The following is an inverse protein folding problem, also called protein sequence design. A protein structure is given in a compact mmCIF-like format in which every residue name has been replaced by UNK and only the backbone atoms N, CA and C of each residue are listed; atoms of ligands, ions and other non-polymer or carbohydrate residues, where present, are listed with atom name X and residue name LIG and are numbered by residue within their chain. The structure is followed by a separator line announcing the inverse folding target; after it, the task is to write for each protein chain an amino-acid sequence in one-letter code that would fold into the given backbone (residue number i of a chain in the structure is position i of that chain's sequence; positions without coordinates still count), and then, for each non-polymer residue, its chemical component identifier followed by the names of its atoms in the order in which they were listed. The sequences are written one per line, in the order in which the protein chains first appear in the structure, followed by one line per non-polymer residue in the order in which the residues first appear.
data_IF_964927205341
#
_entry.id   IF_964927205341
#
_cell.length_a   1.000
_cell.length_b   1.000
_cell.length_c   1.000
_cell.angle_alpha   90.00
_cell.angle_beta   90.00
_cell.angle_gamma   90.00
#
_symmetry.space_group_name_H-M   'P 1'
#
loop_
_entity.id
_entity.type
_entity.pdbx_description
1 polymer ?
#
# COMPACT_ATOMS: atom_id res chain seq x y z
N UNK A 1 -20.54 -9.45 -31.39
CA UNK A 1 -22.05 -9.34 -30.95
C UNK A 1 -22.49 -9.32 -29.90
N UNK A 2 -22.74 -7.60 -30.03
CA UNK A 2 -22.92 -6.86 -28.31
C UNK A 2 -24.44 -7.59 -27.67
N UNK A 3 -24.01 -7.96 -26.53
CA UNK A 3 -24.44 -8.86 -25.62
C UNK A 3 -25.57 -7.57 -24.84
N UNK A 4 -26.90 -7.58 -24.92
CA UNK A 4 -27.87 -6.29 -24.75
C UNK A 4 -28.32 -7.18 -23.16
N UNK A 5 -27.48 -6.50 -22.34
CA UNK A 5 -28.21 -7.26 -20.65
C UNK A 5 -29.57 -5.87 -20.45
N UNK A 6 -30.40 -6.35 -20.77
CA UNK A 6 -31.82 -5.64 -20.46
C UNK A 6 -31.51 -5.49 -19.07
N UNK A 7 -31.00 -4.39 -18.50
CA UNK A 7 -31.32 -3.48 -17.45
C UNK A 7 -32.57 -3.08 -16.42
N UNK A 8 -33.81 -4.32 -15.76
CA UNK A 8 -34.59 -3.90 -15.27
C UNK A 8 -34.17 -3.24 -14.24
N UNK A 9 -34.74 -1.97 -13.68
CA UNK A 9 -34.83 -1.04 -11.98
C UNK A 9 -36.02 -2.08 -11.37
N UNK A 10 -35.59 -3.04 -10.17
CA UNK A 10 -36.37 -3.05 -9.51
C UNK A 10 -35.99 -2.65 -8.13
N UNK A 11 -36.71 -1.84 -7.20
CA UNK A 11 -36.45 -1.27 -5.66
C UNK A 11 -36.94 -2.01 -4.71
N UNK A 12 -35.95 -2.43 -4.07
CA UNK A 12 -36.36 -3.34 -2.87
C UNK A 12 -37.27 -2.33 -1.67
N UNK A 13 -38.60 -3.57 -2.01
CA UNK A 13 -39.86 -3.07 -0.79
C UNK A 13 -39.01 -2.54 1.16
N UNK A 14 -37.90 -3.27 1.22
CA UNK A 14 -37.83 -3.47 2.85
C UNK A 14 -36.15 -2.45 2.88
N UNK A 15 -35.95 -1.87 1.86
CA UNK A 15 -34.43 -0.23 2.40
C UNK A 15 -34.76 0.40 1.28
N UNK A 16 -35.52 0.60 -0.30
CA UNK A 16 -35.41 1.81 -0.55
C UNK A 16 -34.50 1.71 -1.77
N UNK A 17 -33.72 0.62 -1.92
CA UNK A 17 -32.11 0.84 -2.66
C UNK A 17 -32.35 0.21 -3.89
N UNK A 18 -32.37 1.21 -5.16
CA UNK A 18 -32.21 0.61 -6.54
C UNK A 18 -31.32 -0.91 -6.46
N UNK A 19 -32.43 -1.94 -7.00
CA UNK A 19 -31.71 -3.01 -7.36
C UNK A 19 -31.86 -3.24 -9.17
N UNK A 20 -30.67 -3.96 -9.60
CA UNK A 20 -30.84 -4.24 -11.08
C UNK A 20 -30.86 -5.72 -10.83
N UNK A 21 -31.80 -6.14 -11.74
CA UNK A 21 -31.92 -7.61 -12.35
C UNK A 21 -30.68 -7.77 -13.34
N UNK A 22 -29.67 -8.61 -13.01
CA UNK A 22 -28.79 -9.05 -13.79
C UNK A 22 -29.59 -10.31 -14.78
N UNK A 23 -29.88 -10.02 -16.39
CA UNK A 23 -30.09 -11.42 -16.58
C UNK A 23 -29.37 -11.65 -17.76
N UNK A 24 -29.02 -12.66 -17.97
CA UNK A 24 -28.11 -13.12 -19.22
C UNK A 24 -29.21 -14.40 -19.67
N UNK A 25 -29.18 -14.38 -21.21
CA UNK A 25 -29.22 -15.40 -22.21
C UNK A 25 -28.15 -16.41 -22.45
N UNK A 26 -28.82 -17.87 -22.20
CA UNK A 26 -28.31 -19.08 -21.85
C UNK A 26 -27.90 -19.36 -23.62
N UNK A 27 -26.34 -19.99 -23.84
CA UNK A 27 -26.64 -20.26 -25.51
C UNK A 27 -27.99 -21.22 -25.68
N UNK A 28 -28.80 -21.49 -25.06
CA UNK A 28 -30.14 -21.87 -25.64
C UNK A 28 -31.50 -20.83 -26.13
N UNK A 29 -30.95 -19.74 -25.33
CA UNK A 29 -31.88 -18.58 -25.55
C UNK A 29 -32.81 -18.56 -24.06
N UNK A 30 -32.80 -18.85 -23.12
CA UNK A 30 -33.30 -19.48 -22.04
C UNK A 30 -32.86 -18.14 -20.96
N UNK A 31 -33.70 -17.56 -20.30
CA UNK A 31 -33.19 -15.84 -19.50
C UNK A 31 -32.74 -16.73 -18.11
N UNK A 32 -31.40 -16.92 -17.76
CA UNK A 32 -31.11 -16.77 -16.53
C UNK A 32 -30.77 -15.98 -15.75
N UNK A 33 -31.60 -15.71 -14.82
CA UNK A 33 -31.41 -14.51 -13.51
C UNK A 33 -30.42 -14.79 -12.93
N UNK A 34 -29.30 -14.12 -12.81
CA UNK A 34 -28.04 -14.24 -11.82
C UNK A 34 -28.14 -13.74 -10.61
N UNK A 35 -29.00 -12.79 -10.88
CA UNK A 35 -29.27 -12.64 -9.39
C UNK A 35 -29.49 -11.00 -8.69
N UNK A 36 -29.97 -10.17 -8.02
CA UNK A 36 -30.23 -8.48 -7.94
C UNK A 36 -28.77 -8.25 -7.69
N UNK A 37 -28.04 -7.24 -8.17
CA UNK A 37 -27.27 -6.48 -8.17
C UNK A 37 -27.41 -5.31 -7.58
N UNK A 38 -27.05 -4.72 -6.21
CA UNK A 38 -27.57 -3.52 -5.22
C UNK A 38 -26.68 -2.38 -6.36
N UNK A 39 -27.66 -0.96 -6.70
CA UNK A 39 -26.94 -0.32 -7.60
C UNK A 39 -26.50 1.03 -6.87
N UNK A 40 -25.48 1.64 -6.68
CA UNK A 40 -25.24 3.42 -6.12
C UNK A 40 -26.31 4.25 -6.63
N UNK A 41 -26.58 5.18 -5.53
CA UNK A 41 -27.27 6.14 -6.45
C UNK A 41 -27.03 6.86 -7.31
N UNK A 42 -25.96 6.67 -8.24
CA UNK A 42 -25.39 7.17 -9.01
C UNK A 42 -25.53 5.76 -10.38
N UNK A 43 -26.38 4.94 -9.97
CA UNK A 43 -26.69 4.09 -11.18
C UNK A 43 -25.40 2.53 -11.64
N UNK A 44 -24.49 2.53 -10.65
CA UNK A 44 -23.48 1.99 -10.75
C UNK A 44 -23.27 0.74 -9.69
N UNK A 45 -23.10 -0.39 -11.05
CA UNK A 45 -23.13 -1.52 -9.85
C UNK A 45 -22.38 -1.76 -8.70
N UNK A 46 -23.07 -1.86 -7.43
CA UNK A 46 -22.05 -2.09 -6.55
C UNK A 46 -21.11 -3.36 -6.62
N UNK A 47 -20.31 -4.06 -6.97
CA UNK A 47 -19.41 -5.26 -7.15
C UNK A 47 -17.94 -5.17 -6.62
N UNK A 48 -17.70 -5.96 -5.13
CA UNK A 48 -18.39 -7.14 -4.82
C UNK A 48 -19.92 -6.58 -4.13
N UNK A 49 -20.73 -7.35 -4.13
CA UNK A 49 -21.93 -6.92 -3.81
C UNK A 49 -21.87 -6.59 -2.11
N UNK A 50 -22.50 -5.73 -1.20
CA UNK A 50 -22.17 -5.50 0.12
C UNK A 50 -23.11 -6.52 0.93
N UNK A 51 -22.23 -7.07 2.08
CA UNK A 51 -23.28 -7.90 2.99
C UNK A 51 -23.88 -7.39 4.07
N UNK A 52 -25.01 -8.26 4.09
CA UNK A 52 -26.13 -7.07 5.13
C UNK A 52 -25.23 -7.26 6.87
N UNK A 53 -24.17 -7.44 6.87
CA UNK A 53 -23.18 -7.23 8.08
C UNK A 53 -22.92 -6.07 8.21
N UNK A 54 -23.02 -5.02 9.35
CA UNK A 54 -22.32 -4.17 9.50
C UNK A 54 -20.83 -3.81 10.05
N UNK A 55 -20.58 -5.28 10.49
CA UNK A 55 -19.00 -5.33 9.92
C UNK A 55 -18.43 -5.26 9.07
N UNK A 56 -18.98 -5.33 7.56
CA UNK A 56 -18.00 -5.34 6.34
C UNK A 56 -17.96 -4.03 6.35
N UNK A 57 -16.43 -4.11 5.48
CA UNK A 57 -15.68 -3.09 5.45
C UNK A 57 -16.26 -1.87 4.13
N UNK A 58 -17.25 -2.76 3.28
CA UNK A 58 -17.76 -2.13 2.06
C UNK A 58 -18.94 -1.55 2.43
N UNK A 59 -19.41 -1.69 3.75
CA UNK A 59 -20.27 -0.81 5.02
C UNK A 59 -20.03 0.42 5.40
N UNK A 60 -18.57 0.70 4.98
CA UNK A 60 -18.17 2.01 6.05
C UNK A 60 -18.57 3.24 5.43
N UNK A 61 -18.66 4.27 5.94
CA UNK A 61 -18.87 5.34 5.77
C UNK A 61 -17.97 5.90 4.94
N UNK A 62 -17.78 6.51 4.11
CA UNK A 62 -16.90 7.05 2.90
C UNK A 62 -15.81 7.75 3.74
N UNK A 63 -15.74 8.67 4.83
CA UNK A 63 -15.01 8.62 5.68
C UNK A 63 -14.14 7.60 6.15
N UNK A 64 -14.68 6.91 7.17
CA UNK A 64 -13.85 5.89 7.55
C UNK A 64 -13.34 5.16 6.74
N UNK A 65 -13.86 5.00 5.37
CA UNK A 65 -12.91 4.61 4.08
C UNK A 65 -11.72 4.90 3.83
N UNK A 66 -11.76 6.31 3.37
CA UNK A 66 -10.76 7.15 3.37
C UNK A 66 -9.65 7.82 4.43
N UNK A 67 -10.15 7.28 5.97
CA UNK A 67 -9.31 7.08 6.81
C UNK A 67 -8.17 6.37 6.88
N UNK A 68 -8.89 4.84 6.57
CA UNK A 68 -8.05 3.41 6.35
C UNK A 68 -7.18 3.66 4.98
N UNK A 69 -7.51 4.05 4.29
CA UNK A 69 -6.30 4.47 2.86
C UNK A 69 -5.16 5.74 3.35
N UNK A 70 -5.58 6.68 3.88
CA UNK A 70 -4.96 7.33 4.17
C UNK A 70 -3.37 6.70 5.24
N UNK A 71 -4.23 6.24 5.88
CA UNK A 71 -3.49 5.78 7.26
C UNK A 71 -2.30 4.64 6.39
N UNK A 72 -2.73 3.97 5.36
CA UNK A 72 -2.02 2.80 4.77
C UNK A 72 -1.30 3.38 3.99
N UNK A 73 -1.26 4.68 3.01
CA UNK A 73 -0.65 5.35 1.83
C UNK A 73 0.55 6.22 2.67
N UNK A 74 -0.05 6.95 4.14
CA UNK A 74 0.84 7.30 4.86
C UNK A 74 2.37 6.63 5.31
N UNK A 75 2.06 4.79 5.82
CA UNK A 75 2.86 3.94 5.99
C UNK A 75 3.55 4.30 4.92
N UNK A 76 3.68 3.39 3.60
CA UNK A 76 3.89 3.89 2.56
C UNK A 76 4.83 4.32 2.09
N UNK A 77 4.30 5.62 2.19
CA UNK A 77 5.22 7.26 2.28
C UNK A 77 6.28 7.50 3.07
N UNK A 78 6.14 7.35 4.37
CA UNK A 78 7.41 7.10 5.13
C UNK A 78 8.41 6.43 4.74
N UNK A 79 8.00 4.90 4.32
CA UNK A 79 9.08 4.26 4.21
C UNK A 79 9.57 3.92 3.30
N UNK A 80 8.78 4.60 1.75
CA UNK A 80 9.64 5.15 0.61
C UNK A 80 10.84 6.42 0.68
N UNK A 81 10.16 7.52 1.54
CA UNK A 81 10.75 8.86 2.39
C UNK A 81 12.04 7.95 2.83
N UNK A 82 11.97 7.20 3.54
CA UNK A 82 13.48 6.74 4.36
C UNK A 82 14.30 5.53 3.49
N UNK A 83 13.75 5.01 2.77
CA UNK A 83 14.41 4.27 1.84
C UNK A 83 15.73 5.22 1.18
N UNK A 84 14.87 6.20 0.33
CA UNK A 84 15.29 7.84 -0.67
C UNK A 84 16.55 8.45 0.01
N UNK A 85 15.85 8.92 1.15
CA UNK A 85 16.53 9.66 2.14
C UNK A 85 18.15 9.56 2.68
N UNK A 86 18.77 8.29 2.32
CA UNK A 86 19.64 8.14 2.12
C UNK A 86 20.75 7.45 0.79
N UNK A 87 20.42 8.25 -0.02
CA UNK A 87 21.17 7.86 -1.40
C UNK A 87 22.10 9.29 -1.51
N UNK A 88 21.15 10.46 -1.32
CA UNK A 88 22.28 11.32 -0.90
C UNK A 88 23.62 11.91 -0.33
N UNK A 89 23.25 10.79 1.01
CA UNK A 89 24.53 10.67 1.80
C UNK A 89 25.35 9.70 1.57
N UNK A 90 25.46 8.71 0.72
CA UNK A 90 26.46 8.20 0.31
C UNK A 90 28.28 8.45 0.52
N UNK A 91 28.17 9.85 0.12
CA UNK A 91 29.95 9.96 0.59
C UNK A 91 30.22 10.07 1.81
N UNK A 92 28.91 11.12 2.52
CA UNK A 92 28.97 10.59 4.03
C UNK A 92 29.11 9.28 4.97
N UNK A 93 28.33 8.07 4.62
CA UNK A 93 28.69 7.31 5.05
C UNK A 93 29.90 6.25 4.75
N UNK A 94 30.23 6.38 3.29
CA UNK A 94 31.28 6.25 3.04
C UNK A 94 33.00 6.58 3.82
N UNK A 95 32.72 8.20 4.42
CA UNK A 95 33.44 8.88 5.01
C UNK A 95 33.71 8.29 6.76
N UNK A 96 32.08 7.88 7.16
CA UNK A 96 31.65 7.78 8.53
C UNK A 96 32.11 6.51 8.99
N UNK A 97 32.00 5.46 8.10
CA UNK A 97 32.40 4.13 8.07
C UNK A 97 33.90 3.34 7.59
N UNK A 98 34.61 4.22 6.78
CA UNK A 98 36.21 4.35 6.38
C UNK A 98 35.72 2.98 5.33
N UNK A 99 34.50 2.88 4.97
CA UNK A 99 34.16 2.04 3.80
C UNK A 99 34.03 2.09 2.24
N UNK A 100 34.67 1.07 1.60
CA UNK A 100 34.30 0.51 -0.06
C UNK A 100 33.40 1.39 -0.39
N UNK A 101 33.15 1.72 -1.73
CA UNK A 101 32.12 2.23 -2.47
C UNK A 101 31.47 0.95 -2.74
N UNK A 102 31.83 -0.38 -2.99
CA UNK A 102 30.87 -1.24 -2.69
C UNK A 102 30.20 -1.46 -1.66
N UNK A 103 31.09 -1.56 -0.21
CA UNK A 103 30.43 -1.50 1.02
C UNK A 103 29.24 -0.92 1.10
N UNK A 104 29.02 0.27 0.82
CA UNK A 104 28.19 1.47 0.96
C UNK A 104 26.78 0.75 0.18
N UNK A 105 27.05 0.67 -1.39
CA UNK A 105 25.81 0.16 -2.00
C UNK A 105 24.97 -0.96 -1.52
N UNK A 106 25.98 -1.81 -0.76
CA UNK A 106 25.24 -2.80 0.21
C UNK A 106 24.09 -2.54 1.09
N UNK A 107 24.66 -1.14 1.34
CA UNK A 107 23.35 -0.56 2.72
C UNK A 107 21.71 -0.42 2.10
N UNK A 108 22.19 0.16 0.69
CA UNK A 108 20.92 0.41 -0.03
C UNK A 108 20.49 -0.80 -0.86
N UNK A 109 20.72 -2.07 -1.22
CA UNK A 109 20.36 -3.03 -1.53
C UNK A 109 20.00 -3.55 -0.54
N UNK A 110 20.44 -3.77 0.45
CA UNK A 110 19.70 -4.85 1.54
C UNK A 110 18.03 -5.04 2.39
N UNK A 111 17.91 -3.14 2.51
CA UNK A 111 16.53 -3.13 2.58
C UNK A 111 15.74 -3.64 1.43
N UNK A 112 16.08 -3.78 0.20
CA UNK A 112 15.24 -4.19 -1.04
C UNK A 112 15.11 -5.23 -0.65
N UNK A 113 16.31 -6.04 -0.35
CA UNK A 113 16.00 -7.58 -0.15
C UNK A 113 15.11 -7.71 0.86
N UNK A 114 15.05 -6.97 2.33
CA UNK A 114 14.31 -6.94 2.96
C UNK A 114 12.67 -7.06 2.98
N UNK A 115 12.49 -5.51 2.23
CA UNK A 115 11.11 -6.11 1.57
C UNK A 115 10.93 -6.57 0.24
N UNK A 116 11.62 -7.70 -0.46
CA UNK A 116 11.45 -8.47 -1.14
C UNK A 116 11.26 -10.08 -0.24
N UNK A 117 11.65 -10.69 0.56
CA UNK A 117 11.51 -11.55 1.52
C UNK A 117 10.49 -11.25 2.40
N UNK A 118 9.84 -10.28 3.26
CA UNK A 118 8.56 -9.85 3.98
C UNK A 118 7.17 -10.29 3.48
N UNK A 119 6.97 -10.48 2.22
CA UNK A 119 5.79 -10.25 1.27
C UNK A 119 5.72 -12.04 1.69
N UNK A 120 6.75 -12.54 1.57
CA UNK A 120 6.33 -14.12 1.73
C UNK A 120 5.97 -14.85 3.45
N UNK A 121 6.53 -13.98 4.24
CA UNK A 121 6.10 -14.21 5.77
C UNK A 121 5.11 -13.50 6.29
N UNK A 122 5.01 -12.68 6.06
CA UNK A 122 3.63 -11.19 6.15
C UNK A 122 2.43 -11.69 5.54
N UNK A 123 2.10 -11.82 3.98
CA UNK A 123 1.11 -12.13 3.19
C UNK A 123 0.10 -13.41 4.70
N UNK A 124 0.94 -14.60 4.67
CA UNK A 124 0.50 -15.57 5.32
C UNK A 124 0.08 -15.63 6.68
N UNK A 125 0.90 -14.73 7.07
CA UNK A 125 0.50 -14.26 8.57
C UNK A 125 -0.59 -13.29 8.51
N UNK A 126 -1.00 -12.50 8.01
CA UNK A 126 -2.17 -11.67 7.48
C UNK A 126 -3.37 -12.18 7.15
N UNK A 127 -3.19 -13.21 6.29
CA UNK A 127 -4.52 -14.45 6.17
C UNK A 127 -4.90 -14.93 7.93
N UNK A 128 -3.43 -15.35 8.84
CA UNK A 128 -3.73 -16.41 9.77
C UNK A 128 -4.43 -15.34 10.91
N UNK A 129 -3.86 -14.24 10.90
CA UNK A 129 -3.93 -13.66 11.99
C UNK A 129 -4.92 -12.15 11.73
N UNK A 130 -4.85 -12.15 10.68
CA UNK A 130 -5.54 -10.73 10.72
C UNK A 130 -4.77 -9.47 10.08
N UNK A 131 -5.07 -8.67 8.86
CA UNK A 131 -4.11 -7.79 8.33
C UNK A 131 -3.57 -6.86 9.29
N UNK A 132 -4.55 -5.76 10.46
CA UNK A 132 -4.00 -5.29 11.29
C UNK A 132 -2.88 -5.33 12.04
N UNK A 133 -2.70 -6.60 13.09
CA UNK A 133 -1.94 -7.28 13.75
C UNK A 133 -0.58 -6.96 12.57
N UNK A 134 -0.40 -7.60 11.74
CA UNK A 134 0.69 -7.62 11.06
C UNK A 134 1.37 -6.34 10.03
N UNK A 135 0.35 -5.35 9.95
CA UNK A 135 0.44 -4.09 9.91
C UNK A 135 1.14 -3.52 11.50
N UNK A 136 0.83 -3.80 12.11
CA UNK A 136 1.41 -2.81 13.68
C UNK A 136 2.74 -3.19 13.88
N UNK A 137 2.64 -5.03 13.80
CA UNK A 137 3.78 -5.38 13.96
C UNK A 137 5.30 -5.32 12.91
N UNK A 138 5.05 -5.06 11.73
CA UNK A 138 5.80 -4.89 10.97
C UNK A 138 6.57 -3.30 10.79
N UNK A 139 5.41 -2.39 11.28
CA UNK A 139 5.72 -1.45 11.35
C UNK A 139 6.46 -0.97 13.10
N UNK A 140 6.04 -1.32 13.94
CA UNK A 140 7.04 -1.49 15.31
C UNK A 140 8.67 -1.87 14.43
N UNK A 141 8.58 -2.90 14.04
CA UNK A 141 9.94 -3.82 13.41
C UNK A 141 10.31 -2.49 12.95
N UNK A 142 10.13 -1.89 12.13
CA UNK A 142 10.38 -1.06 10.60
C UNK A 142 10.76 0.38 11.87
N UNK A 143 10.33 0.97 13.04
CA UNK A 143 10.70 1.84 13.57
C UNK A 143 11.81 1.77 14.63
N UNK A 144 12.02 0.07 15.47
CA UNK A 144 12.92 -0.58 16.00
C UNK A 144 14.30 0.07 14.76
N UNK A 145 14.21 -0.65 14.09
CA UNK A 145 14.94 -0.88 13.14
C UNK A 145 15.73 0.76 12.88
N UNK A 146 14.54 1.67 12.77
CA UNK A 146 15.15 3.25 12.05
C UNK A 146 16.01 3.30 13.08
N UNK A 147 15.62 3.37 14.61
CA UNK A 147 16.17 4.02 15.90
C UNK A 147 17.77 3.52 15.70
N UNK A 148 17.64 1.84 15.51
CA UNK A 148 18.86 1.54 15.55
C UNK A 148 19.81 1.87 14.49
N UNK A 149 19.20 2.53 13.35
CA UNK A 149 20.35 3.39 12.27
C UNK A 149 21.07 4.80 12.89
N UNK A 150 20.05 5.17 13.72
CA UNK A 150 20.54 6.57 14.19
C UNK A 150 21.40 6.45 15.41
N UNK A 151 22.14 5.27 16.27
CA UNK A 151 22.88 4.68 17.06
C UNK A 151 24.17 5.92 16.51
N UNK A 152 25.19 6.17 17.04
CA UNK A 152 26.38 7.14 17.10
C UNK A 152 27.08 5.37 17.15
N UNK A 153 28.20 5.35 16.73
CA UNK A 153 29.08 4.10 16.93
C UNK A 153 28.80 2.72 16.31
N UNK A 154 27.50 2.57 15.82
CA UNK A 154 27.26 1.52 15.36
C UNK A 154 28.24 0.85 14.22
N UNK A 155 28.51 -0.19 14.06
CA UNK A 155 29.54 -0.82 12.82
C UNK A 155 28.22 -0.65 11.63
N UNK A 156 29.44 -1.23 10.26
CA UNK A 156 28.86 -1.05 9.40
C UNK A 156 27.89 -2.36 9.17
N UNK A 157 28.26 -3.27 9.50
CA UNK A 157 27.92 -4.70 9.46
C UNK A 157 26.29 -4.55 10.43
N UNK A 158 25.85 -3.68 11.76
CA UNK A 158 24.90 -3.66 12.38
C UNK A 158 23.79 -2.68 11.65
N UNK A 159 24.54 -1.75 10.92
CA UNK A 159 23.95 -0.83 10.17
C UNK A 159 23.22 -1.63 9.43
N UNK A 160 23.66 -2.39 8.66
CA UNK A 160 23.34 -3.31 7.36
C UNK A 160 22.27 -4.35 7.86
N UNK A 161 21.86 -5.03 8.77
CA UNK A 161 21.58 -5.42 9.92
C UNK A 161 19.87 -5.11 9.73
N UNK A 162 20.45 -3.44 10.56
CA UNK A 162 19.22 -2.78 10.88
C UNK A 162 18.08 -2.21 9.52
N UNK A 163 19.03 -2.05 8.81
CA UNK A 163 18.18 -1.50 7.58
C UNK A 163 17.54 -2.99 6.53
N UNK A 164 18.12 -4.37 6.93
CA UNK A 164 17.31 -5.11 6.36
C UNK A 164 16.29 -5.42 7.10
N UNK A 165 16.10 -5.04 8.59
CA UNK A 165 14.78 -5.24 9.04
C UNK A 165 14.03 -4.24 8.89
N UNK A 166 14.26 -2.84 8.89
CA UNK A 166 13.32 -1.92 7.93
C UNK A 166 12.92 -1.95 7.22
N UNK A 167 13.22 -2.69 6.06
CA UNK A 167 12.51 -3.54 4.50
C UNK A 167 11.74 -4.15 4.88
N UNK A 168 12.30 -5.11 5.70
CA UNK A 168 11.33 -6.59 6.44
C UNK A 168 10.30 -5.58 6.83
N UNK A 169 10.06 -5.16 8.23
CA UNK A 169 8.96 -4.58 8.69
C UNK A 169 8.25 -3.46 7.78
N UNK A 170 8.89 -2.86 6.39
CA UNK A 170 7.67 -2.45 5.87
C UNK A 170 6.93 -3.44 4.64
N UNK A 171 7.56 -4.13 4.34
CA UNK A 171 7.08 -5.18 3.40
C UNK A 171 5.43 -5.46 3.78
N UNK A 172 4.65 -4.77 4.83
CA UNK A 172 3.45 -5.29 5.19
C UNK A 172 2.39 -3.97 4.39
N UNK A 173 3.06 -2.76 4.45
CA UNK A 173 2.31 -1.69 3.64
C UNK A 173 2.29 -1.53 2.75
N UNK A 174 3.39 -2.26 1.91
CA UNK A 174 2.97 -2.36 0.34
C UNK A 174 2.16 -3.55 -0.01
N UNK A 175 2.28 -4.96 0.92
CA UNK A 175 1.37 -5.81 0.45
C UNK A 175 -0.51 -6.47 1.13
N UNK A 176 -0.10 -5.56 2.18
CA UNK A 176 -1.12 -6.01 3.01
C UNK A 176 -2.27 -4.84 2.99
N UNK A 177 -1.52 -3.43 2.67
CA UNK A 177 -2.08 -2.57 2.71
C UNK A 177 -2.82 -2.34 1.21
N UNK A 178 -2.18 -2.86 -0.08
CA UNK A 178 -2.88 -2.91 -1.29
C UNK A 178 -4.08 -4.23 -0.67
N UNK A 179 -4.33 -4.74 -0.56
CA UNK A 179 -5.37 -5.86 -0.27
C UNK A 179 -6.19 -4.84 0.72
N UNK A 180 -6.10 -4.23 1.98
CA UNK A 180 -6.63 -3.37 2.22
C UNK A 180 -7.34 -2.47 2.02
N UNK A 181 -6.78 -1.90 0.70
CA UNK A 181 -7.53 -0.92 -0.27
C UNK A 181 -8.83 -1.58 -1.13
N UNK A 182 -8.03 -2.95 -1.85
CA UNK A 182 -9.07 -3.67 -2.26
C UNK A 182 -10.10 -4.25 -1.63
N UNK A 183 -9.99 -4.32 -0.04
CA UNK A 183 -11.41 -4.79 0.53
C UNK A 183 -12.45 -3.47 0.81
N UNK A 184 -11.95 -2.88 0.97
CA UNK A 184 -12.57 -1.26 1.28
C UNK A 184 -13.33 -0.44 0.01
N UNK A 185 -12.59 -0.84 -1.01
CA UNK A 185 -13.24 -0.50 -2.38
C UNK A 185 -14.22 -1.48 -3.53
N UNK A 186 -15.48 -0.77 -3.80
CA UNK A 186 -16.00 -0.88 -4.94
C UNK A 186 -15.46 -1.37 -6.29
N UNK A 187 -15.29 -2.01 -7.19
CA UNK A 187 -14.56 -2.15 -8.62
C UNK A 187 -14.37 -0.75 -8.93
N UNK A 188 -15.72 -0.27 -9.15
CA UNK A 188 -15.91 1.44 -10.48
C UNK A 188 -14.95 2.40 -9.07
N UNK A 189 -14.79 2.23 -7.80
CA UNK A 189 -13.81 3.23 -7.08
C UNK A 189 -12.14 2.82 -6.66
N UNK A 190 -11.81 1.53 -7.47
CA UNK A 190 -10.59 0.87 -6.98
C UNK A 190 -9.67 1.57 -7.71
N UNK A 191 -9.48 1.59 -8.86
CA UNK A 191 -8.48 2.21 -9.98
C UNK A 191 -8.26 3.66 -9.18
N UNK A 192 -8.71 4.64 -8.91
CA UNK A 192 -8.66 5.60 -8.02
C UNK A 192 -7.90 5.84 -6.78
N UNK A 193 -8.69 4.70 -6.09
CA UNK A 193 -7.83 4.93 -4.93
C UNK A 193 -6.51 4.06 -4.64
N UNK A 194 -6.42 3.39 -5.75
CA UNK A 194 -4.97 2.06 -6.24
C UNK A 194 -4.06 3.43 -6.32
N UNK A 195 -4.42 4.30 -7.75
CA UNK A 195 -4.08 5.64 -8.19
C UNK A 195 -2.93 6.52 -6.91
N UNK A 196 -4.06 6.86 -6.10
CA UNK A 196 -3.58 7.68 -4.56
C UNK A 196 -2.61 7.50 -4.19
N UNK A 197 -2.43 5.65 -3.70
CA UNK A 197 -1.80 4.72 -3.01
C UNK A 197 -0.72 4.58 -3.56
N UNK A 198 -0.49 4.40 -4.97
CA UNK A 198 1.02 4.92 -6.19
C UNK A 198 1.54 5.90 -5.94
N UNK A 199 0.63 7.26 -6.27
CA UNK A 199 1.10 8.45 -6.18
C UNK A 199 1.67 9.07 -4.95
N UNK A 200 1.68 8.27 -3.76
CA UNK A 200 2.08 7.80 -2.19
C UNK A 200 3.83 8.10 -1.88
N UNK A 201 3.64 6.86 -2.90
CA UNK A 201 4.85 5.91 -3.27
C UNK A 201 6.03 6.79 -3.60
N UNK A 202 5.54 7.54 -4.78
CA UNK A 202 5.97 8.01 -5.55
C UNK A 202 6.36 9.60 -4.95
N UNK A 203 5.94 9.84 -4.52
CA UNK A 203 5.91 11.26 -3.47
C UNK A 203 7.32 11.22 -2.38
N UNK A 204 6.64 10.19 -1.69
CA UNK A 204 7.73 9.34 -0.69
C UNK A 204 9.23 9.31 -1.01
N UNK A 205 9.29 9.09 -2.29
CA UNK A 205 10.71 8.61 -2.70
C UNK A 205 11.40 10.60 -3.63
N UNK A 206 10.36 10.90 -3.90
CA UNK A 206 10.39 12.11 -4.14
C UNK A 206 11.32 13.31 -3.00
N UNK A 207 10.31 12.90 -1.90
CA UNK A 207 10.36 14.20 -1.03
C UNK A 207 11.66 13.53 -0.49
N UNK A 208 12.51 12.31 0.07
CA UNK A 208 13.09 11.80 0.72
C UNK A 208 14.57 12.24 0.47
N UNK A 209 14.84 12.11 -1.32
CA UNK A 209 15.48 12.46 -2.19
C UNK A 209 15.61 13.71 -2.02
N UNK A 210 14.96 14.88 -2.16
CA UNK A 210 14.82 16.14 -1.89
C UNK A 210 15.80 16.81 -0.74
N UNK A 211 14.63 16.00 0.74
CA UNK A 211 14.96 16.76 1.78
C UNK A 211 16.12 16.66 2.08
N UNK A 212 17.26 15.55 1.71
CA UNK A 212 18.77 15.65 2.28
C UNK A 212 19.29 16.76 1.13
N UNK A 213 18.84 16.88 0.33
CA UNK A 213 19.59 17.65 -1.07
C UNK A 213 19.73 19.16 0.04
N UNK A 214 18.56 19.40 0.77
CA UNK A 214 18.25 20.95 1.77
C UNK A 214 19.32 20.54 2.37
N UNK A 215 18.92 19.60 3.00
CA UNK A 215 19.92 19.64 4.72
C UNK A 215 21.15 19.45 4.92
N UNK A 216 22.05 18.68 3.21
CA UNK A 216 23.54 18.29 3.36
C UNK A 216 23.56 19.70 2.45
N UNK A 217 24.11 20.69 3.00
CA UNK A 217 25.20 21.82 2.37
C UNK A 217 26.46 21.57 1.55
N UNK A 218 26.62 20.04 1.57
CA UNK A 218 27.46 19.78 0.54
C UNK A 218 27.70 19.50 -0.34
N UNK A 219 26.09 18.90 -0.78
CA UNK A 219 25.71 18.43 -2.26
C UNK A 219 25.54 19.21 -3.21
N UNK A 220 25.13 20.67 -3.14
CA UNK A 220 25.04 21.60 -3.83
C UNK A 220 26.08 21.96 -5.00
N UNK A 221 27.10 21.55 -4.12
CA UNK A 221 28.80 22.13 -4.83
C UNK A 221 28.80 20.67 -5.71
N UNK A 222 28.44 19.45 -5.12
CA UNK A 222 29.04 18.54 -6.63
C UNK A 222 28.29 17.97 -7.53
N UNK A 223 26.95 19.05 -7.34
CA UNK A 223 26.22 19.38 -9.07
C UNK A 223 25.98 20.23 -9.69
N UNK A 224 26.92 21.29 -9.53
CA UNK A 224 27.82 22.41 -9.82
C UNK A 224 29.19 22.25 -10.68
N UNK A 225 29.91 21.02 -10.70
CA UNK A 225 30.73 20.77 -11.30
C UNK A 225 30.36 19.51 -12.06
#
# INVERSE_FOLDING_TARGET
MSEKAAKQLHHDPEKGEPLALVRTLDPSGSIINIGTLRLDPTGSALIPPPTSDPLDPLNWSQSQKYTCISIVCFFYFLFTYLATATIPSFALLQEQFDATYTQVNWTFAIPSLGLALGPLFCSALADIYGRRIVIIGGTCIALVASGCTSIHGISLHGYMVARFFQGFGASPAATVGLSIINDVSFEHERGFRIGLWVMAIDLGALFGGFSELLTNPQIPSIFLL
#
